data_IF_960269402182
#
_entry.id   IF_960269402182
#
_cell.length_a   1.000
_cell.length_b   1.000
_cell.length_c   1.000
_cell.angle_alpha   90.00
_cell.angle_beta   90.00
_cell.angle_gamma   90.00
#
_symmetry.space_group_name_H-M   'P 1'
#
loop_
_entity.id
_entity.type
_entity.pdbx_description
1 polymer ?
#
# COMPACT_ATOMS: atom_id res chain seq x y z
N UNK A 1 1.43 -3.75 12.31
CA UNK A 1 0.62 -2.01 12.69
C UNK A 1 0.03 -2.36 13.88
N UNK A 2 0.20 -1.00 14.31
CA UNK A 2 -1.32 -0.56 15.43
C UNK A 2 -2.49 -0.80 14.77
N UNK A 3 -3.82 -1.26 15.71
CA UNK A 3 -4.73 -2.05 15.81
C UNK A 3 -5.81 -1.42 15.77
N UNK A 4 -5.55 -0.18 14.50
CA UNK A 4 -6.88 0.60 13.68
C UNK A 4 -6.34 1.11 12.58
N UNK A 5 -5.14 1.48 12.18
CA UNK A 5 -4.26 1.85 10.98
C UNK A 5 -5.43 1.46 9.73
N UNK A 6 -5.78 2.59 8.96
CA UNK A 6 -6.42 2.69 7.54
C UNK A 6 -4.97 3.15 7.03
N UNK A 7 -4.35 2.08 6.43
CA UNK A 7 -3.18 2.12 5.25
C UNK A 7 -3.41 1.72 3.66
N UNK A 8 -2.49 1.49 2.62
CA UNK A 8 -2.45 0.75 1.37
C UNK A 8 -1.82 -0.91 2.04
N UNK A 9 -2.10 -2.14 0.87
CA UNK A 9 -1.64 -2.50 1.24
C UNK A 9 -0.14 -2.94 1.43
N UNK A 10 0.27 -3.53 2.47
CA UNK A 10 1.84 -3.69 2.11
C UNK A 10 2.25 -4.18 3.55
N UNK A 11 3.34 -5.04 3.37
CA UNK A 11 4.24 -5.90 4.40
C UNK A 11 5.51 -6.22 4.28
N UNK A 12 6.46 -7.23 4.62
CA UNK A 12 7.22 -6.99 4.88
C UNK A 12 8.02 -8.17 4.05
N UNK A 13 9.56 -8.09 3.78
CA UNK A 13 9.82 -9.35 2.63
C UNK A 13 9.95 -10.55 3.63
N UNK A 14 9.65 -11.74 2.86
CA UNK A 14 9.99 -12.76 3.11
C UNK A 14 10.86 -13.33 2.90
N UNK A 15 12.20 -14.48 2.98
CA UNK A 15 13.67 -14.81 2.48
C UNK A 15 12.90 -14.99 1.28
N UNK A 16 13.92 -14.64 0.75
CA UNK A 16 14.24 -14.83 -1.15
C UNK A 16 13.21 -14.57 -2.03
N UNK A 17 12.43 -13.27 -1.49
CA UNK A 17 11.25 -12.43 -2.14
C UNK A 17 11.89 -11.19 -2.77
N UNK A 18 11.55 -11.05 -3.55
CA UNK A 18 11.91 -9.71 -3.88
C UNK A 18 11.06 -8.52 -3.82
N UNK A 19 10.88 -7.01 -3.88
CA UNK A 19 9.97 -6.14 -3.57
C UNK A 19 8.91 -6.40 -4.35
N UNK A 20 8.50 -6.62 -4.95
CA UNK A 20 7.26 -6.95 -6.23
C UNK A 20 6.85 -8.10 -6.16
N UNK A 21 7.53 -8.73 -5.67
CA UNK A 21 6.75 -10.29 -4.87
C UNK A 21 5.72 -10.38 -3.99
N UNK A 22 6.59 -9.25 -3.24
CA UNK A 22 5.91 -8.95 -1.71
C UNK A 22 4.63 -8.12 -2.40
N UNK A 23 5.16 -7.21 -3.42
CA UNK A 23 3.85 -6.61 -2.95
C UNK A 23 2.53 -7.40 -3.78
N UNK A 24 2.78 -8.36 -4.44
CA UNK A 24 1.67 -8.53 -5.07
C UNK A 24 1.36 -9.28 -4.30
N UNK A 25 1.90 -10.25 -3.24
CA UNK A 25 1.79 -11.25 -1.96
C UNK A 25 0.70 -10.23 -1.00
N UNK A 26 1.40 -9.30 -0.72
CA UNK A 26 0.81 -8.45 0.29
C UNK A 26 -0.77 -8.16 -0.15
N UNK A 27 -0.77 -7.38 -1.44
CA UNK A 27 -2.17 -6.77 -2.24
C UNK A 27 -3.12 -8.43 -1.99
N UNK A 28 -2.86 -9.58 -2.72
CA UNK A 28 -3.61 -10.66 -2.30
C UNK A 28 -3.89 -10.91 -1.02
N UNK A 29 -3.19 -10.54 -0.04
CA UNK A 29 -3.25 -11.54 1.07
C UNK A 29 -4.22 -10.49 1.95
N UNK A 30 -3.87 -9.33 1.97
CA UNK A 30 -5.17 -7.79 2.39
C UNK A 30 -6.18 -7.72 1.89
N UNK A 31 -6.48 -8.19 0.76
CA UNK A 31 -7.38 -7.62 -0.30
C UNK A 31 -8.34 -8.71 -1.27
N UNK A 32 -7.55 -9.30 -1.36
CA UNK A 32 -8.07 -10.56 -2.33
C UNK A 32 -7.48 -10.56 -4.12
N UNK A 33 -6.94 -9.59 -3.88
CA UNK A 33 -6.84 -8.99 -5.71
C UNK A 33 -5.55 -9.79 -5.96
N UNK A 34 -5.63 -10.01 -7.16
CA UNK A 34 -4.33 -11.03 -7.58
C UNK A 34 -4.55 -10.33 -9.15
N UNK A 35 -3.01 -9.90 -9.42
CA UNK A 35 -2.31 -8.98 -10.35
C UNK A 35 -1.47 -10.21 -10.97
N UNK A 36 -1.33 -9.38 -12.27
CA UNK A 36 0.26 -10.17 -12.93
C UNK A 36 1.46 -9.05 -12.47
N UNK A 37 2.72 -9.47 -12.88
CA UNK A 37 4.09 -8.72 -12.06
C UNK A 37 4.22 -7.82 -13.00
N UNK A 38 3.90 -7.77 -14.64
CA UNK A 38 3.51 -6.93 -15.34
C UNK A 38 2.61 -6.17 -15.26
N UNK A 39 2.02 -6.10 -14.36
CA UNK A 39 0.64 -4.99 -14.09
C UNK A 39 1.03 -4.20 -13.24
N UNK A 40 2.11 -4.31 -12.37
CA UNK A 40 2.75 -3.09 -11.32
C UNK A 40 3.33 -2.20 -11.80
N UNK A 41 3.20 -0.92 -11.89
CA UNK A 41 3.92 -0.29 -11.95
C UNK A 41 5.36 0.98 -10.78
N UNK A 42 6.25 0.69 -11.39
CA UNK A 42 7.49 1.40 -10.09
C UNK A 42 7.45 2.51 -10.21
N UNK A 43 7.63 3.13 -9.30
CA UNK A 43 8.24 4.86 -9.07
C UNK A 43 8.94 4.76 -8.26
N UNK A 44 9.71 5.82 -9.17
CA UNK A 44 11.18 6.24 -8.30
C UNK A 44 10.83 6.83 -6.81
N UNK A 45 9.98 6.35 -5.49
CA UNK A 45 9.47 6.58 -4.75
C UNK A 45 9.71 5.46 -3.68
N UNK A 46 10.59 5.42 -2.61
CA UNK A 46 10.96 5.19 -1.21
C UNK A 46 10.06 6.23 -0.31
N UNK A 47 9.11 5.25 0.73
CA UNK A 47 8.58 6.07 1.72
C UNK A 47 9.34 4.78 2.92
N UNK A 48 9.34 6.00 3.70
CA UNK A 48 9.99 6.32 5.00
C UNK A 48 9.09 5.94 5.83
N UNK A 49 9.23 5.32 6.50
CA UNK A 49 8.18 5.22 7.30
C UNK A 49 8.42 5.01 9.42
N UNK A 50 8.56 5.79 9.95
CA UNK A 50 8.89 5.82 11.65
C UNK A 50 8.12 5.55 12.44
N UNK A 51 7.85 4.59 13.08
CA UNK A 51 7.00 3.70 14.16
C UNK A 51 7.32 4.58 15.65
N UNK A 52 6.71 5.48 15.72
CA UNK A 52 7.06 6.77 16.80
C UNK A 52 6.39 6.35 18.19
N UNK A 53 5.68 5.62 18.23
CA UNK A 53 4.45 4.83 19.50
C UNK A 53 5.13 3.28 20.29
N UNK A 54 6.10 3.03 19.23
CA UNK A 54 6.77 1.49 19.99
C UNK A 54 7.50 1.78 20.67
N UNK A 55 8.20 0.79 21.91
CA UNK A 55 9.21 1.26 22.80
C UNK A 55 10.89 0.98 22.28
N UNK A 56 10.43 0.37 21.45
CA UNK A 56 11.81 0.34 19.78
C UNK A 56 11.83 1.93 19.32
N UNK A 57 12.27 2.26 18.35
CA UNK A 57 12.83 3.16 17.51
C UNK A 57 12.78 2.42 16.19
N UNK A 58 11.04 1.61 15.64
CA UNK A 58 11.36 0.90 14.25
C UNK A 58 11.30 1.93 13.52
N UNK A 59 12.66 2.28 12.66
CA UNK A 59 12.52 2.72 10.85
C UNK A 59 11.81 1.49 9.80
N UNK A 60 11.24 1.49 8.78
CA UNK A 60 11.54 0.82 7.97
C UNK A 60 11.25 1.63 6.50
N UNK A 61 11.97 1.21 5.55
CA UNK A 61 12.13 1.94 4.16
C UNK A 61 10.54 0.72 3.08
N UNK A 62 9.93 1.11 2.40
CA UNK A 62 8.80 1.06 1.42
C UNK A 62 9.20 1.18 0.38
N UNK A 63 9.56 0.14 -0.82
CA UNK A 63 9.28 0.62 -1.94
C UNK A 63 7.89 0.95 -2.24
N UNK A 64 7.43 1.63 -3.04
CA UNK A 64 6.04 1.83 -3.39
C UNK A 64 6.06 1.60 -4.85
N UNK A 65 4.96 1.02 -5.36
CA UNK A 65 4.51 0.67 -6.12
C UNK A 65 3.12 0.92 -6.91
N UNK A 66 2.67 1.03 -8.27
CA UNK A 66 1.28 1.20 -8.33
C UNK A 66 0.44 0.15 -9.54
N UNK A 67 -0.82 -0.22 -8.89
CA UNK A 67 -1.54 -0.73 -10.75
C UNK A 67 -2.61 0.20 -10.40
N UNK A 68 -2.99 0.14 -11.97
CA UNK A 68 -4.28 1.09 -12.55
C UNK A 68 -5.48 -0.52 -12.95
N UNK A 69 -6.34 -0.57 -11.77
CA UNK A 69 -7.44 -2.14 -11.95
C UNK A 69 -7.92 -1.76 -13.12
N UNK A 70 -9.13 -2.35 -13.37
CA UNK A 70 -10.22 -2.38 -14.64
C UNK A 70 -11.42 -1.99 -13.47
N UNK A 71 -12.60 -1.15 -13.77
CA UNK A 71 -13.38 -0.67 -13.01
C UNK A 71 -14.35 -1.84 -12.81
N UNK A 72 -14.77 -2.46 -11.57
CA UNK A 72 -15.61 -3.57 -11.50
C UNK A 72 -14.45 -4.52 -10.97
N UNK A 73 -13.08 -3.90 -10.53
CA UNK A 73 -12.02 -5.27 -9.56
C UNK A 73 -13.17 -5.05 -7.99
N UNK A 74 -13.31 -5.90 -7.71
CA UNK A 74 -14.08 -6.67 -6.47
C UNK A 74 -13.00 -6.69 -5.35
N UNK A 75 -13.06 -6.18 -4.42
CA UNK A 75 -11.84 -6.48 -3.22
C UNK A 75 -12.83 -7.53 -2.95
N UNK A 76 -12.23 -8.91 -2.61
CA UNK A 76 -12.55 -9.83 -1.75
C UNK A 76 -12.43 -9.52 -0.11
N UNK A 77 -13.41 -10.70 0.94
CA UNK A 77 -12.61 -10.64 2.17
C UNK A 77 -11.32 -10.80 2.39
N UNK A 78 -10.72 -9.50 2.87
CA UNK A 78 -8.71 -10.16 3.14
C UNK A 78 -9.08 -11.51 3.83
N UNK A 79 -7.69 -12.06 3.56
CA UNK A 79 -6.52 -13.17 4.10
C UNK A 79 -6.61 -13.33 4.99
N UNK A 80 -5.83 -11.91 5.36
CA UNK A 80 -4.85 -11.55 6.60
C UNK A 80 -6.34 -11.57 7.52
N UNK A 81 -5.89 -12.52 8.94
CA UNK A 81 -6.57 -11.86 9.57
C UNK A 81 -6.60 -10.52 10.17
N UNK A 82 -5.43 -10.01 10.39
CA UNK A 82 -5.02 -8.46 10.80
C UNK A 82 -5.47 -7.50 10.03
N UNK A 83 -6.52 -7.92 8.62
CA UNK A 83 -7.14 -6.68 7.86
C UNK A 83 -8.56 -6.79 8.29
N UNK A 84 -9.04 -6.40 9.34
CA UNK A 84 -10.40 -5.84 9.13
C UNK A 84 -11.45 -5.36 8.18
N UNK A 85 -11.07 -4.78 7.22
CA UNK A 85 -12.15 -4.55 6.51
C UNK A 85 -11.15 -4.02 5.20
N UNK A 86 -11.12 -4.13 3.40
CA UNK A 86 -10.57 -3.20 2.62
C UNK A 86 -11.54 -2.41 1.37
N UNK A 87 -11.79 -1.35 1.66
CA UNK A 87 -12.66 -0.57 0.25
C UNK A 87 -12.08 0.35 -0.81
N UNK A 88 -12.73 0.30 -1.36
CA UNK A 88 -12.22 1.70 -2.59
C UNK A 88 -12.41 2.97 -2.25
N UNK A 89 -11.85 3.93 -1.75
CA UNK A 89 -12.19 5.39 -1.64
C UNK A 89 -11.80 6.02 -3.07
N UNK A 90 -12.66 7.64 -2.77
CA UNK A 90 -12.24 8.48 -3.88
C UNK A 90 -10.64 9.24 -3.08
N UNK A 91 -10.21 9.72 -4.57
CA UNK A 91 -8.80 10.47 -4.21
C UNK A 91 -8.88 10.95 -3.21
N UNK A 92 -9.96 12.14 -3.09
CA UNK A 92 -10.02 13.26 -2.23
C UNK A 92 -10.50 12.69 -0.75
N UNK A 93 -11.39 11.60 -0.81
CA UNK A 93 -11.71 10.87 0.37
C UNK A 93 -10.09 10.54 0.88
N UNK A 94 -9.54 9.60 0.27
CA UNK A 94 -8.84 8.93 1.00
C UNK A 94 -7.60 9.90 2.11
N UNK A 95 -7.41 10.71 1.69
CA UNK A 95 -6.60 11.63 2.72
C UNK A 95 -7.30 11.94 3.66
N UNK A 96 -8.51 11.88 4.18
CA UNK A 96 -9.06 12.01 5.85
C UNK A 96 -8.69 10.91 6.08
N UNK A 97 -9.02 9.80 5.20
CA UNK A 97 -8.97 8.59 6.08
C UNK A 97 -7.53 7.95 6.63
N UNK A 98 -6.39 8.23 6.07
CA UNK A 98 -4.99 7.74 5.89
C UNK A 98 -4.85 7.97 7.69
N UNK A 99 -4.52 6.96 8.13
CA UNK A 99 -3.76 6.94 9.90
C UNK A 99 -2.49 7.83 9.59
N UNK A 100 -1.77 7.70 8.71
CA UNK A 100 -0.45 8.16 8.85
C UNK A 100 0.20 9.81 8.17
N UNK A 101 0.53 10.21 8.44
CA UNK A 101 0.77 11.82 7.51
C UNK A 101 1.42 11.60 6.29
N UNK A 102 2.62 10.74 7.12
CA UNK A 102 3.98 10.45 5.87
C UNK A 102 2.98 9.24 4.51
N UNK A 103 2.22 8.37 4.79
CA UNK A 103 1.49 7.94 3.58
C UNK A 103 0.17 8.64 2.80
N UNK A 104 -0.07 9.79 3.40
CA UNK A 104 -0.66 10.79 2.94
C UNK A 104 0.28 11.62 2.14
N UNK A 105 1.51 12.11 2.03
CA UNK A 105 2.46 12.73 1.54
C UNK A 105 3.16 11.85 0.26
N UNK A 106 3.60 10.29 0.66
CA UNK A 106 3.38 9.33 -0.19
C UNK A 106 1.98 9.30 -1.14
N UNK A 107 1.21 9.38 -0.96
CA UNK A 107 -0.02 9.27 -1.83
C UNK A 107 -0.36 10.27 -3.16
N UNK A 108 -0.32 11.88 -2.50
CA UNK A 108 0.02 12.87 -3.00
C UNK A 108 1.34 12.96 -4.24
N UNK A 109 2.52 12.25 -3.61
CA UNK A 109 3.59 12.55 -4.52
C UNK A 109 3.04 11.58 -6.09
N UNK A 110 2.46 10.22 -5.89
CA UNK A 110 2.44 9.32 -6.28
C UNK A 110 0.67 10.56 -7.52
N UNK A 111 0.39 10.39 -7.16
CA UNK A 111 -1.04 11.17 -7.91
C UNK A 111 -0.26 12.57 -8.57
N UNK A 112 0.87 12.80 -8.16
CA UNK A 112 1.23 14.00 -9.18
C UNK A 112 2.24 13.20 -9.87
N UNK A 113 3.11 12.56 -9.70
CA UNK A 113 3.76 11.79 -11.10
C UNK A 113 3.31 11.09 -11.73
N UNK A 114 1.68 10.48 -11.55
CA UNK A 114 1.28 10.49 -12.67
C UNK A 114 0.51 11.14 -13.88
N UNK A 115 -0.18 12.57 -12.65
CA UNK A 115 -0.26 13.67 -13.67
C UNK A 115 0.09 14.42 -14.38
N UNK A 116 1.52 14.52 -14.23
CA UNK A 116 2.37 14.94 -14.80
C UNK A 116 2.96 13.84 -16.03
N UNK A 117 2.54 13.19 -16.25
CA UNK A 117 3.11 12.39 -17.64
C UNK A 117 1.75 11.89 -18.56
N UNK A 118 0.60 12.40 -18.13
CA UNK A 118 -0.53 13.05 -19.16
C UNK A 118 -0.23 14.25 -19.76
#
# INVERSE_FOLDING_TARGET
MPSNAVTFPSGSLNPFEDFREAAIRELLEETGLEIKKSELISIPLIHKFKYKNLPLKIESWQQVFVVFLRRGNLIFTPIDKDVIWAHWYSSDKILSLLTYRELKITFRRVVKYFLKRI
#
